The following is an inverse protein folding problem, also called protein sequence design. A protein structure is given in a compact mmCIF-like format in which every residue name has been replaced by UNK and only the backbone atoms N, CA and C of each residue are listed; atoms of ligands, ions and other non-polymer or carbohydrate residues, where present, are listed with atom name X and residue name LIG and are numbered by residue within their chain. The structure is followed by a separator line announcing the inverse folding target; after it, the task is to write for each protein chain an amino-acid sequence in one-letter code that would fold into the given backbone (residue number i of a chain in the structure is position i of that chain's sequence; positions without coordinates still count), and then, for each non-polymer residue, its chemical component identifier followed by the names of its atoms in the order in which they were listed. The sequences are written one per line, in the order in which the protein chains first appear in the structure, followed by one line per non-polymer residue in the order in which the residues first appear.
data_IF_980307385862
#
_entry.id   IF_980307385862
#
_cell.length_a   1.000
_cell.length_b   1.000
_cell.length_c   1.000
_cell.angle_alpha   90.00
_cell.angle_beta   90.00
_cell.angle_gamma   90.00
#
_symmetry.space_group_name_H-M   'P 1'
#
loop_
_entity.id
_entity.type
_entity.pdbx_description
1 polymer ?
#
# COMPACT_ATOMS: atom_id res chain seq x y z
N UNK A 1 -42.12 19.64 12.12
CA UNK A 1 -40.63 19.46 12.51
C UNK A 1 -40.04 18.37 10.66
N UNK A 2 -39.71 18.97 10.06
CA UNK A 2 -38.80 18.29 9.00
C UNK A 2 -37.79 17.16 9.91
N UNK A 3 -37.16 16.47 8.91
CA UNK A 3 -36.54 15.66 10.08
C UNK A 3 -34.69 15.87 9.84
N UNK A 4 -33.83 16.13 10.95
CA UNK A 4 -32.68 16.74 11.10
C UNK A 4 -31.23 15.84 10.46
N UNK A 5 -31.76 15.10 9.14
CA UNK A 5 -31.22 14.26 8.62
C UNK A 5 -30.58 14.71 7.13
N UNK A 6 -29.45 15.87 7.68
CA UNK A 6 -28.87 16.39 6.93
C UNK A 6 -27.52 15.60 6.67
N UNK A 7 -26.81 15.22 5.81
CA UNK A 7 -25.73 14.30 5.81
C UNK A 7 -24.70 15.14 6.15
N UNK A 8 -24.22 15.39 7.46
CA UNK A 8 -22.73 15.70 7.88
C UNK A 8 -22.19 15.91 6.46
N UNK A 9 -22.28 17.47 6.42
CA UNK A 9 -21.30 17.71 5.30
C UNK A 9 -19.94 17.45 5.86
N UNK A 10 -18.95 16.94 5.57
CA UNK A 10 -17.86 16.74 6.17
C UNK A 10 -17.31 17.61 5.54
N UNK A 11 -16.90 18.93 6.59
CA UNK A 11 -15.90 20.26 6.31
C UNK A 11 -14.52 19.62 5.92
N UNK A 12 -14.33 19.45 4.51
CA UNK A 12 -13.02 19.31 3.86
C UNK A 12 -11.84 20.37 3.84
N UNK A 13 -11.19 20.48 4.65
CA UNK A 13 -10.17 21.56 4.75
C UNK A 13 -9.59 21.53 3.10
N UNK A 14 -9.56 23.31 3.06
CA UNK A 14 -9.34 23.85 1.54
C UNK A 14 -7.87 23.10 1.31
N UNK A 15 -6.91 22.96 2.44
CA UNK A 15 -5.59 22.46 2.02
C UNK A 15 -5.92 20.90 1.63
N UNK A 16 -6.79 19.83 1.53
CA UNK A 16 -7.29 18.54 1.32
C UNK A 16 -7.71 18.56 0.04
N UNK A 17 -8.62 19.42 -0.19
CA UNK A 17 -8.91 19.79 -1.52
C UNK A 17 -8.06 20.71 -2.29
N UNK A 18 -7.49 21.00 -2.49
CA UNK A 18 -6.35 21.39 -2.91
C UNK A 18 -5.52 20.29 -3.07
N UNK A 19 -4.81 19.31 -2.21
CA UNK A 19 -3.99 18.31 -2.65
C UNK A 19 -4.78 17.61 -3.56
N UNK A 20 -6.10 17.18 -3.30
CA UNK A 20 -6.75 16.02 -3.96
C UNK A 20 -6.98 16.79 -5.71
N UNK A 21 -7.06 17.52 -5.39
CA UNK A 21 -7.42 18.37 -7.53
C UNK A 21 -6.12 18.41 -7.84
N UNK A 22 -4.73 18.25 -6.83
CA UNK A 22 -3.39 18.45 -7.90
C UNK A 22 -3.06 16.65 -8.05
N UNK A 23 -3.28 15.58 -7.22
CA UNK A 23 -3.16 14.90 -6.95
C UNK A 23 -4.06 13.72 -8.04
N UNK A 24 -5.44 14.09 -8.52
CA UNK A 24 -6.07 13.63 -9.24
C UNK A 24 -5.46 14.66 -10.60
N UNK A 25 -5.21 15.73 -10.72
CA UNK A 25 -4.74 16.15 -12.20
C UNK A 25 -3.43 15.55 -12.88
N UNK A 26 -2.18 14.94 -11.56
CA UNK A 26 -1.06 14.01 -11.54
C UNK A 26 -1.10 12.62 -11.94
N UNK A 27 -2.50 11.78 -11.80
CA UNK A 27 -2.94 10.64 -11.96
C UNK A 27 -3.36 10.92 -13.45
N UNK A 28 -3.96 11.54 -14.02
CA UNK A 28 -4.59 12.09 -15.32
C UNK A 28 -3.48 12.19 -16.38
N UNK A 29 -2.35 13.26 -15.89
CA UNK A 29 -1.78 12.98 -16.93
C UNK A 29 -0.16 12.27 -16.61
N UNK A 30 -0.27 11.31 -15.68
CA UNK A 30 0.55 9.84 -15.96
C UNK A 30 1.70 10.71 -15.23
N UNK A 31 1.92 11.74 -14.60
CA UNK A 31 3.03 12.05 -14.25
C UNK A 31 3.36 11.72 -12.27
N UNK A 32 2.29 10.88 -11.58
CA UNK A 32 2.49 10.62 -10.34
C UNK A 32 3.31 9.61 -10.03
N UNK A 33 4.26 9.86 -9.92
CA UNK A 33 5.83 8.52 -9.79
C UNK A 33 5.78 8.63 -8.46
N UNK A 34 6.66 7.71 -7.67
CA UNK A 34 7.13 7.20 -6.53
C UNK A 34 7.59 8.87 -6.17
N UNK A 35 8.64 8.92 -7.26
CA UNK A 35 9.69 10.24 -6.34
C UNK A 35 8.80 11.39 -6.15
N UNK A 36 7.86 11.81 -7.01
CA UNK A 36 6.51 12.89 -7.02
C UNK A 36 5.56 12.61 -5.84
N UNK A 37 5.49 11.54 -5.48
CA UNK A 37 4.41 11.11 -4.33
C UNK A 37 5.03 11.50 -3.06
N UNK A 38 6.09 11.01 -2.73
CA UNK A 38 7.45 11.92 -1.98
C UNK A 38 7.47 13.41 -2.02
N UNK A 39 7.28 14.23 -3.08
CA UNK A 39 7.03 15.67 -3.04
C UNK A 39 5.67 15.98 -2.22
N UNK A 40 4.66 15.61 -2.86
CA UNK A 40 3.05 15.59 -2.99
C UNK A 40 3.12 15.91 -0.90
N UNK A 41 3.83 14.50 -0.79
CA UNK A 41 3.74 14.37 0.65
C UNK A 41 4.41 15.60 1.50
N UNK A 42 5.47 15.56 0.92
CA UNK A 42 6.38 16.83 1.98
C UNK A 42 5.64 18.14 1.89
N UNK A 43 4.74 18.64 0.71
CA UNK A 43 3.83 19.45 0.67
C UNK A 43 2.56 19.32 1.32
N UNK A 44 2.15 18.56 1.16
CA UNK A 44 0.87 18.32 2.09
C UNK A 44 1.26 18.72 3.54
N UNK A 45 2.46 18.54 3.93
CA UNK A 45 3.38 18.69 5.15
C UNK A 45 3.37 19.99 5.57
N UNK A 46 4.07 20.53 4.53
CA UNK A 46 4.28 22.14 4.61
C UNK A 46 3.17 22.67 4.96
N UNK A 47 2.00 22.60 4.30
CA UNK A 47 0.74 23.04 4.55
C UNK A 47 -0.19 22.53 5.47
N UNK A 48 0.99 21.82 6.64
CA UNK A 48 0.02 21.38 7.68
C UNK A 48 -0.76 20.29 8.03
N UNK A 49 -0.76 19.16 7.35
CA UNK A 49 -1.44 17.57 7.40
C UNK A 49 -0.56 17.03 7.65
N UNK A 50 -0.57 16.14 8.56
CA UNK A 50 0.26 14.84 8.91
C UNK A 50 1.03 13.91 7.77
N UNK A 51 1.83 13.27 7.66
CA UNK A 51 2.42 12.60 6.65
C UNK A 51 1.35 11.65 6.65
N UNK A 52 0.60 11.18 7.73
CA UNK A 52 -0.11 9.61 7.51
C UNK A 52 -1.37 10.02 7.08
N UNK A 53 -1.78 11.31 6.94
CA UNK A 53 -2.82 12.12 6.43
C UNK A 53 -3.07 11.90 5.15
N UNK A 54 -1.45 12.50 4.65
CA UNK A 54 -1.12 13.27 3.57
C UNK A 54 -1.16 11.78 2.34
N UNK A 55 -0.40 10.78 3.52
CA UNK A 55 -0.30 9.43 2.54
C UNK A 55 -1.63 8.75 2.24
N UNK A 56 -3.02 9.12 3.55
CA UNK A 56 -3.73 8.39 3.06
C UNK A 56 -5.04 9.12 2.55
N UNK A 57 -4.54 10.39 2.19
CA UNK A 57 -5.30 11.14 0.58
C UNK A 57 -4.64 10.75 -0.55
N UNK A 58 -3.34 10.25 -0.97
CA UNK A 58 -2.75 9.75 -1.80
C UNK A 58 -3.39 8.54 -2.05
N UNK A 59 -3.57 7.36 -1.31
CA UNK A 59 -3.90 6.01 -1.19
C UNK A 59 -5.46 6.08 -1.66
N UNK A 60 -6.35 7.41 -1.39
CA UNK A 60 -7.88 7.71 -1.98
C UNK A 60 -7.97 7.53 -3.21
N UNK A 61 -7.19 8.73 -3.82
CA UNK A 61 -7.16 9.58 -4.77
C UNK A 61 -6.79 7.96 -5.86
N UNK A 62 -5.47 7.24 -5.52
CA UNK A 62 -5.07 5.90 -6.02
C UNK A 62 -6.49 5.49 -6.18
N UNK A 63 -6.76 4.80 -5.34
CA UNK A 63 -8.13 3.90 -5.04
C UNK A 63 -9.51 4.13 -5.98
N UNK A 64 -9.82 5.66 -5.89
CA UNK A 64 -10.74 6.21 -6.95
C UNK A 64 -10.11 5.95 -8.33
N UNK A 65 -9.12 6.24 -8.65
CA UNK A 65 -8.52 6.31 -10.22
C UNK A 65 -8.40 5.23 -10.58
N UNK A 66 -8.37 3.63 -9.78
CA UNK A 66 -8.64 2.20 -9.26
C UNK A 66 -9.55 1.79 -10.14
N UNK A 67 -10.74 2.24 -9.62
CA UNK A 67 -12.05 2.23 -9.98
C UNK A 67 -12.40 2.90 -10.88
N UNK A 68 -12.15 4.03 -11.57
CA UNK A 68 -12.67 4.62 -12.65
C UNK A 68 -12.37 4.17 -14.43
N UNK A 69 -12.81 5.12 -14.82
CA UNK A 69 -13.01 4.61 -16.22
C UNK A 69 -11.47 4.78 -16.74
N UNK A 70 -10.95 5.95 -16.72
CA UNK A 70 -9.81 6.58 -17.18
C UNK A 70 -8.70 5.95 -17.34
N UNK A 71 -8.27 5.17 -18.88
CA UNK A 71 -7.18 4.41 -18.56
C UNK A 71 -5.58 4.69 -18.21
N UNK A 72 -5.29 5.96 -18.28
CA UNK A 72 -4.39 6.89 -17.74
C UNK A 72 -3.94 6.69 -16.55
N UNK A 73 -4.92 7.28 -15.85
CA UNK A 73 -4.83 7.43 -14.48
C UNK A 73 -4.97 6.07 -13.86
N UNK A 74 -6.08 4.81 -14.02
CA UNK A 74 -5.29 3.76 -13.59
C UNK A 74 -4.52 2.77 -13.89
N UNK A 75 -3.82 3.10 -15.58
CA UNK A 75 -2.23 2.31 -15.49
C UNK A 75 -1.36 3.41 -14.56
N UNK A 76 -1.46 4.51 -14.25
CA UNK A 76 -0.53 5.18 -13.09
C UNK A 76 -1.15 4.82 -11.73
N UNK A 77 -2.02 4.29 -11.28
CA UNK A 77 -2.55 4.25 -10.26
C UNK A 77 -1.85 3.08 -9.82
N UNK A 78 -2.23 2.04 -11.06
CA UNK A 78 -1.40 0.94 -10.80
C UNK A 78 0.28 0.81 -10.21
N UNK A 79 0.93 1.68 -11.06
CA UNK A 79 2.45 1.58 -10.69
C UNK A 79 2.66 2.07 -8.93
N UNK A 80 2.35 3.10 -8.49
CA UNK A 80 2.15 3.14 -7.03
C UNK A 80 1.33 2.45 -6.10
N UNK A 81 0.62 1.10 -6.23
CA UNK A 81 0.45 0.01 -5.78
C UNK A 81 1.73 -0.51 -5.36
N UNK A 82 2.37 -1.10 -4.28
CA UNK A 82 3.52 -1.62 -3.59
C UNK A 82 3.47 -3.14 -4.25
N UNK A 83 4.66 -3.40 -5.24
CA UNK A 83 4.29 -4.53 -5.50
C UNK A 83 5.02 -5.70 -4.22
N UNK A 84 4.27 -6.46 -3.70
CA UNK A 84 4.60 -7.36 -3.63
C UNK A 84 5.60 -7.83 -3.62
N UNK A 85 6.82 -7.31 -3.02
CA UNK A 85 7.89 -7.98 -3.02
C UNK A 85 8.17 -9.55 -2.05
N UNK A 86 7.98 -10.77 -3.42
CA UNK A 86 8.22 -11.59 -2.44
C UNK A 86 9.56 -12.03 -1.73
N UNK A 87 9.26 -12.54 -0.63
CA UNK A 87 9.75 -12.09 0.70
C UNK A 87 10.97 -13.52 0.34
N UNK A 88 11.82 -13.78 0.41
CA UNK A 88 12.87 -14.41 -0.51
C UNK A 88 13.25 -15.40 1.21
N UNK A 89 12.75 -14.85 2.44
CA UNK A 89 13.16 -15.31 3.27
C UNK A 89 12.74 -16.39 3.96
N UNK A 90 11.14 -17.22 3.75
CA UNK A 90 10.65 -18.46 4.26
C UNK A 90 11.44 -19.54 3.21
N UNK A 91 11.51 -19.20 2.46
CA UNK A 91 12.40 -20.72 1.65
C UNK A 91 13.52 -21.32 2.62
N UNK A 92 14.66 -20.60 3.09
CA UNK A 92 15.71 -20.83 3.83
C UNK A 92 15.07 -21.53 5.15
N UNK A 93 14.15 -20.84 5.69
CA UNK A 93 13.67 -21.51 6.89
C UNK A 93 12.91 -22.67 6.93
N UNK A 94 12.40 -23.19 5.80
CA UNK A 94 11.70 -24.29 5.15
C UNK A 94 12.52 -25.35 4.86
N UNK A 95 13.89 -24.87 4.42
CA UNK A 95 14.91 -26.10 3.94
C UNK A 95 15.78 -26.48 5.48
N UNK A 96 16.08 -25.72 6.17
CA UNK A 96 16.62 -26.00 7.27
C UNK A 96 15.49 -26.83 8.54
N UNK A 97 14.59 -27.03 8.35
CA UNK A 97 13.46 -27.83 9.31
C UNK A 97 13.48 -29.13 8.27
N UNK A 98 13.39 -29.60 7.52
CA UNK A 98 13.35 -30.41 6.12
C UNK A 98 14.79 -31.14 6.68
N UNK A 99 15.90 -30.63 6.98
CA UNK A 99 17.19 -30.98 6.54
C UNK A 99 17.24 -31.33 8.35
N UNK A 100 17.04 -30.64 9.22
CA UNK A 100 16.42 -31.17 10.71
C UNK A 100 16.06 -32.61 10.83
N UNK A 101 14.54 -32.29 10.18
CA UNK A 101 13.58 -33.43 10.63
C UNK A 101 14.34 -34.77 10.11
N UNK A 102 14.87 -34.93 8.49
CA UNK A 102 15.85 -36.17 8.35
C UNK A 102 16.92 -36.20 9.24
N UNK A 103 17.61 -35.14 9.71
CA UNK A 103 18.25 -35.97 10.36
C UNK A 103 18.42 -36.90 11.71
N UNK A 104 17.60 -36.15 12.25
CA UNK A 104 16.41 -36.52 13.52
C UNK A 104 15.69 -38.44 13.40
N UNK A 105 14.85 -38.29 12.04
CA UNK A 105 14.65 -39.68 11.69
C UNK A 105 15.70 -40.37 11.60
N UNK A 106 16.88 -40.27 10.88
CA UNK A 106 17.52 -41.34 10.50
C UNK A 106 18.80 -42.06 11.93
N UNK A 107 18.67 -41.08 12.64
CA UNK A 107 19.55 -41.01 13.85
C UNK A 107 18.46 -41.96 14.91
N UNK A 108 17.18 -41.66 14.63
CA UNK A 108 16.11 -42.67 15.21
C UNK A 108 15.96 -43.60 15.35
N UNK A 109 16.04 -44.20 13.61
CA UNK A 109 16.01 -45.33 13.15
C UNK A 109 17.43 -46.05 13.47
N UNK A 110 18.78 -45.47 13.53
CA UNK A 110 19.71 -46.03 13.83
C UNK A 110 19.70 -46.71 15.14
N UNK A 111 19.18 -45.97 15.75
CA UNK A 111 19.11 -46.28 17.46
C UNK A 111 18.02 -47.38 17.90
N UNK A 112 17.11 -47.55 16.73
CA UNK A 112 16.44 -48.76 16.76
C UNK A 112 16.72 -50.45 16.31
N UNK A 113 17.57 -50.10 15.07
CA UNK A 113 17.91 -51.02 14.32
C UNK A 113 19.45 -51.61 15.06
N UNK A 114 20.14 -50.56 16.08
CA UNK A 114 21.27 -51.56 16.30
C UNK A 114 21.63 -51.75 17.40
N UNK A 115 20.53 -52.15 17.92
CA UNK A 115 20.36 -52.48 19.83
C UNK A 115 19.47 -53.84 19.83
#
# INVERSE_FOLDING_TARGET
MPPDDAPATSFIPPTELILRTMIESELRTGRLTPARRRRVVRYAMALGLSAVEAGRLVAQCRDEALAGDDPIARQTALKLVPRPVPDRRPVAAALAVVLAATVVYKLAVMLIAGG
#
